data_IF_323789509131
#
_entry.id   IF_323789509131
#
_cell.length_a   1.000
_cell.length_b   1.000
_cell.length_c   1.000
_cell.angle_alpha   90.00
_cell.angle_beta   90.00
_cell.angle_gamma   90.00
#
_symmetry.space_group_name_H-M   'P 1'
#
loop_
_entity.id
_entity.type
_entity.pdbx_description
1 polymer ?
#
# COMPACT_ATOMS: atom_id res chain seq x y z
N UNK A 1 44.01 21.43 3.13
CA UNK A 1 43.97 22.69 2.94
C UNK A 1 42.46 23.13 3.58
N UNK A 2 42.32 24.20 4.92
CA UNK A 2 40.85 24.26 5.23
C UNK A 2 40.26 24.98 4.27
N UNK A 3 39.20 25.07 3.97
CA UNK A 3 37.67 26.12 3.41
C UNK A 3 37.59 27.38 3.49
N UNK A 4 38.18 28.05 2.67
CA UNK A 4 38.20 29.44 2.62
C UNK A 4 36.82 29.77 2.94
N UNK A 5 36.26 31.24 3.54
CA UNK A 5 35.57 32.05 3.89
C UNK A 5 34.38 31.98 3.00
N UNK A 6 34.99 32.26 1.87
CA UNK A 6 33.57 32.33 0.40
C UNK A 6 33.59 30.85 0.86
N UNK A 7 33.65 29.37 0.47
CA UNK A 7 33.41 28.37 0.07
C UNK A 7 32.29 28.00 1.61
N UNK A 8 32.80 28.46 2.61
CA UNK A 8 31.78 28.71 3.57
C UNK A 8 30.53 29.36 3.75
N UNK A 9 30.67 30.30 2.84
CA UNK A 9 29.41 31.20 2.97
C UNK A 9 28.52 30.66 1.91
N UNK A 10 28.97 30.02 0.65
CA UNK A 10 28.24 29.55 -0.39
C UNK A 10 28.20 28.19 -0.42
N UNK A 11 28.60 27.27 0.77
CA UNK A 11 27.92 26.25 1.57
C UNK A 11 26.44 26.05 2.44
N UNK A 12 26.93 27.13 2.83
CA UNK A 12 25.33 27.89 4.06
C UNK A 12 24.58 28.27 2.98
N UNK A 13 24.51 28.81 1.94
CA UNK A 13 23.76 29.46 1.30
C UNK A 13 23.10 28.34 0.29
N UNK A 14 23.78 27.19 -0.16
CA UNK A 14 23.40 26.32 -0.91
C UNK A 14 22.29 25.29 0.12
N UNK A 15 22.81 25.06 1.11
CA UNK A 15 22.18 24.02 2.27
C UNK A 15 20.67 24.85 2.42
N UNK A 16 20.98 26.34 3.00
CA UNK A 16 19.21 27.07 3.13
C UNK A 16 18.73 27.13 1.82
N UNK A 17 19.03 27.12 1.03
CA UNK A 17 18.40 26.66 -0.04
C UNK A 17 17.77 25.61 -0.65
N UNK A 18 18.48 24.26 -0.01
CA UNK A 18 18.04 22.97 -0.11
C UNK A 18 16.78 22.42 0.67
N UNK A 19 17.20 23.48 1.98
CA UNK A 19 16.24 23.01 3.28
C UNK A 19 15.53 23.80 2.64
N UNK A 20 14.83 25.08 1.95
CA UNK A 20 13.98 26.03 1.69
C UNK A 20 13.22 24.79 0.51
N UNK A 21 13.57 23.93 -0.37
CA UNK A 21 13.25 23.12 -1.49
C UNK A 21 12.40 21.91 -0.69
N UNK A 22 12.80 21.51 -0.05
CA UNK A 22 12.67 20.10 0.69
C UNK A 22 11.63 20.69 2.09
N UNK A 23 11.38 21.87 2.42
CA UNK A 23 10.33 22.17 3.53
C UNK A 23 8.75 22.64 2.15
N UNK A 24 8.67 22.87 0.86
CA UNK A 24 8.10 23.53 -0.14
C UNK A 24 7.75 21.75 -0.83
N UNK A 25 8.16 20.43 -0.31
CA UNK A 25 7.91 19.21 -0.95
C UNK A 25 6.86 18.82 -0.37
N UNK A 26 6.12 18.13 -0.88
CA UNK A 26 4.87 16.88 -0.01
C UNK A 26 5.19 15.88 -0.24
N UNK A 27 5.38 15.09 1.08
CA UNK A 27 5.58 14.17 1.39
C UNK A 27 6.26 12.74 0.04
N UNK A 28 5.06 12.84 -1.30
CA UNK A 28 5.32 11.84 -1.86
C UNK A 28 7.05 12.56 -2.80
N UNK A 29 6.92 13.77 -3.48
CA UNK A 29 7.90 14.60 -4.00
C UNK A 29 9.43 14.46 -2.52
N UNK A 30 9.50 14.15 -1.35
CA UNK A 30 10.41 14.21 -0.56
C UNK A 30 11.03 12.42 -0.50
N UNK A 31 9.94 11.97 -0.87
CA UNK A 31 10.33 10.33 -0.85
C UNK A 31 10.91 10.19 -2.19
N UNK A 32 10.18 10.29 -3.34
CA UNK A 32 10.97 10.41 -4.65
C UNK A 32 12.66 11.39 -4.95
N UNK A 33 12.79 12.04 -4.16
CA UNK A 33 14.25 13.19 -3.93
C UNK A 33 15.40 12.19 -3.50
N UNK A 34 14.71 11.22 -2.43
CA UNK A 34 15.76 10.46 -1.78
C UNK A 34 16.36 9.35 -2.83
N UNK A 35 17.58 9.09 -2.41
CA UNK A 35 18.18 7.98 -3.33
C UNK A 35 17.65 6.84 -3.13
N UNK A 36 17.25 6.53 -2.11
CA UNK A 36 16.64 5.39 -1.01
C UNK A 36 15.31 5.26 -1.87
N UNK A 37 14.85 5.84 -1.88
CA UNK A 37 13.14 5.89 -2.38
C UNK A 37 12.87 6.03 -3.78
N UNK A 38 13.72 6.30 -4.57
CA UNK A 38 14.08 6.19 -6.08
C UNK A 38 14.19 4.94 -6.48
N UNK A 39 15.06 4.05 -5.76
CA UNK A 39 15.61 2.94 -6.12
C UNK A 39 14.28 1.25 -5.58
N UNK A 40 13.84 1.76 -4.34
CA UNK A 40 13.07 0.86 -4.21
C UNK A 40 11.95 0.07 -4.77
N UNK A 41 11.90 -1.20 -5.19
CA UNK A 41 11.10 -1.85 -6.15
C UNK A 41 10.03 -1.90 -5.64
N UNK A 42 8.62 -2.44 -5.82
CA UNK A 42 7.27 -2.98 -4.95
C UNK A 42 7.97 -4.51 -4.65
N UNK A 43 7.67 -4.62 -3.27
CA UNK A 43 7.10 -6.07 -3.46
C UNK A 43 6.65 -7.00 -4.12
N UNK A 44 7.35 -8.18 -4.89
CA UNK A 44 6.86 -8.75 -5.23
C UNK A 44 6.60 -8.48 -6.96
N UNK A 45 7.58 -7.68 -7.35
CA UNK A 45 7.48 -6.87 -8.49
C UNK A 45 8.81 -7.01 -9.61
N UNK A 46 9.63 -7.33 -9.03
CA UNK A 46 11.24 -7.89 -9.64
C UNK A 46 11.29 -9.65 -10.34
N UNK A 47 10.34 -10.18 -9.44
CA UNK A 47 10.87 -11.82 -9.71
C UNK A 47 11.64 -12.29 -8.82
N UNK A 48 12.26 -11.20 -7.35
CA UNK A 48 13.20 -11.27 -7.28
C UNK A 48 12.69 -10.95 -5.78
N UNK A 49 11.80 -11.58 -4.77
CA UNK A 49 11.28 -11.34 -3.23
C UNK A 49 10.86 -12.12 -2.26
N UNK A 50 9.97 -11.81 -1.50
CA UNK A 50 9.34 -13.13 -0.77
C UNK A 50 8.18 -13.04 -0.93
N UNK A 51 7.47 -12.18 -1.83
CA UNK A 51 6.44 -12.32 -2.17
C UNK A 51 5.68 -12.53 -3.50
N UNK A 52 4.48 -13.15 -3.77
CA UNK A 52 3.72 -13.54 -4.63
C UNK A 52 2.70 -12.18 -4.92
N UNK A 53 2.84 -11.36 -6.01
CA UNK A 53 2.11 -10.23 -5.49
C UNK A 53 0.40 -10.27 -6.46
N UNK A 54 -0.38 -10.27 -6.26
CA UNK A 54 -1.75 -10.73 -6.64
C UNK A 54 -2.74 -9.27 -6.94
N UNK A 55 -2.39 -8.65 -8.04
CA UNK A 55 -2.91 -7.12 -8.59
C UNK A 55 -4.84 -7.08 -8.92
N UNK A 56 -5.59 -6.64 -7.96
CA UNK A 56 -7.22 -6.72 -8.32
C UNK A 56 -7.86 -5.91 -8.95
N UNK A 57 -7.27 -4.71 -8.84
CA UNK A 57 -7.48 -3.45 -9.44
C UNK A 57 -6.16 -2.65 -10.19
N UNK A 58 -6.61 -1.98 -10.68
CA UNK A 58 -5.49 -1.10 -11.61
C UNK A 58 -5.02 0.50 -10.34
N UNK A 59 -3.81 0.34 -10.45
CA UNK A 59 -3.40 1.57 -9.69
C UNK A 59 -4.04 2.50 -10.42
N UNK A 60 -4.74 3.28 -11.14
CA UNK A 60 -5.57 4.27 -11.20
C UNK A 60 -6.61 4.69 -10.75
N UNK A 61 -6.70 3.82 -10.01
CA UNK A 61 -7.64 4.02 -9.48
C UNK A 61 -7.84 4.82 -8.41
N UNK A 62 -6.88 4.84 -7.61
CA UNK A 62 -6.32 5.29 -6.14
C UNK A 62 -5.60 6.46 -5.95
N UNK A 63 -5.32 7.15 -5.01
CA UNK A 63 -4.49 8.59 -4.56
C UNK A 63 -3.45 8.07 -3.79
N UNK A 64 -3.79 7.04 -2.81
CA UNK A 64 -2.83 6.60 -1.80
C UNK A 64 -2.80 5.31 -1.19
N UNK A 65 -1.74 4.72 -1.14
CA UNK A 65 -1.78 3.37 -0.49
C UNK A 65 -1.75 3.23 0.59
N UNK A 66 -1.87 2.15 1.73
CA UNK A 66 -1.39 1.11 2.90
C UNK A 66 -1.47 -0.47 2.82
N UNK A 67 -0.36 -0.49 3.40
CA UNK A 67 0.25 -1.93 3.62
C UNK A 67 -0.69 -2.26 4.79
N UNK A 68 -1.32 -3.51 5.28
CA UNK A 68 -2.08 -4.58 5.82
C UNK A 68 -1.63 -5.44 6.10
N UNK A 69 -0.71 -6.15 7.37
CA UNK A 69 -0.86 -7.50 7.67
C UNK A 69 -2.43 -8.14 7.78
N UNK A 70 -2.49 -9.33 7.27
CA UNK A 70 -3.42 -9.94 7.75
C UNK A 70 -3.59 -11.45 7.82
N UNK A 71 -4.00 -11.54 9.22
CA UNK A 71 -3.50 -12.73 9.65
C UNK A 71 -2.07 -13.07 10.20
N UNK A 72 -0.82 -14.35 10.20
CA UNK A 72 -0.20 -13.59 10.86
C UNK A 72 0.57 -12.60 10.54
N UNK A 73 1.53 -11.53 11.14
CA UNK A 73 2.66 -10.92 10.23
C UNK A 73 3.74 -11.25 9.36
N UNK A 74 3.68 -10.50 8.67
CA UNK A 74 4.68 -10.80 7.42
C UNK A 74 3.95 -11.86 6.55
N UNK A 75 3.31 -12.66 6.87
CA UNK A 75 3.10 -13.49 5.94
C UNK A 75 1.76 -12.98 4.57
N UNK A 76 1.03 -12.33 5.20
CA UNK A 76 0.00 -12.37 3.99
C UNK A 76 -0.13 -10.24 4.34
N UNK A 77 -0.24 -9.31 3.10
CA UNK A 77 0.07 -8.20 3.16
C UNK A 77 -1.33 -7.84 2.18
N UNK A 78 -1.80 -6.99 2.59
CA UNK A 78 -2.85 -6.31 1.78
C UNK A 78 -2.13 -4.99 1.62
N UNK A 79 -2.20 -4.91 0.03
CA UNK A 79 -2.34 -3.54 -0.15
C UNK A 79 -3.68 -2.86 -0.62
N UNK A 80 -4.22 -1.86 0.67
CA UNK A 80 -5.17 -1.41 0.18
C UNK A 80 -4.99 0.09 -0.48
N UNK A 81 -5.90 0.18 -1.40
CA UNK A 81 -6.11 2.16 -2.23
C UNK A 81 -6.91 2.48 -1.69
N UNK A 82 -6.83 4.31 -1.20
CA UNK A 82 -7.96 5.37 -1.32
C UNK A 82 -8.46 5.96 -2.63
N UNK A 83 -9.42 5.82 -2.70
CA UNK A 83 -10.35 6.70 -4.17
C UNK A 83 -10.05 7.64 -4.03
N UNK A 84 -10.62 8.64 -5.08
CA UNK A 84 -10.84 9.69 -4.69
C UNK A 84 -12.01 10.27 -4.38
N UNK A 85 -13.12 9.27 -4.35
CA UNK A 85 -14.46 9.27 -3.74
C UNK A 85 -13.95 8.77 -1.79
N UNK A 86 -12.93 9.16 -1.71
CA UNK A 86 -12.53 8.67 -0.31
C UNK A 86 -12.65 7.46 0.38
N UNK A 87 -13.09 6.65 -0.21
CA UNK A 87 -13.59 5.01 0.14
C UNK A 87 -12.09 4.47 -0.05
N UNK A 88 -12.36 3.13 0.58
CA UNK A 88 -10.71 2.21 0.25
C UNK A 88 -11.20 1.06 -0.34
N UNK A 89 -10.30 0.48 -1.28
CA UNK A 89 -10.39 -0.88 -1.94
C UNK A 89 -9.10 -1.35 -1.99
N UNK A 90 -9.54 -3.08 -2.34
CA UNK A 90 -7.91 -3.62 -2.21
C UNK A 90 -7.44 -2.86 -3.83
N UNK A 91 -6.32 -3.09 -3.99
CA UNK A 91 -5.36 -3.02 -4.87
C UNK A 91 -4.61 -4.07 -5.29
N UNK A 92 -3.91 -4.93 -4.14
CA UNK A 92 -3.28 -5.90 -4.53
C UNK A 92 -3.27 -6.91 -2.88
N UNK A 93 -3.44 -8.20 -3.03
CA UNK A 93 -2.97 -9.09 -2.25
C UNK A 93 -0.98 -9.22 -2.37
N UNK A 94 -0.50 -9.35 -1.45
CA UNK A 94 0.84 -10.17 -1.35
C UNK A 94 0.98 -10.72 -0.26
N UNK A 95 1.32 -12.57 -1.07
CA UNK A 95 1.40 -13.33 -0.37
C UNK A 95 2.76 -14.33 -0.53
N UNK A 96 3.49 -14.59 0.64
CA UNK A 96 4.51 -14.76 1.19
C UNK A 96 5.05 -16.45 0.27
N UNK A 97 6.10 -16.50 -0.46
CA UNK A 97 6.46 -17.67 -0.38
C UNK A 97 6.90 -19.13 -0.18
N UNK A 98 6.70 -18.66 1.21
CA UNK A 98 6.83 -20.01 2.38
C UNK A 98 5.73 -20.97 2.18
N UNK A 99 4.60 -20.07 1.83
CA UNK A 99 2.99 -20.49 2.28
C UNK A 99 2.40 -20.68 1.19
N UNK A 100 2.39 -20.12 0.17
CA UNK A 100 2.54 -20.28 -1.50
C UNK A 100 2.97 -20.46 -2.55
N UNK A 101 2.77 -21.53 -3.63
CA UNK A 101 4.06 -22.10 -4.55
C UNK A 101 2.83 -21.71 -5.83
N UNK A 102 4.22 -22.06 -7.19
CA UNK A 102 3.55 -22.29 -8.42
C UNK A 102 3.45 -24.25 -8.78
N UNK A 103 2.23 -24.17 -9.05
CA UNK A 103 1.83 -25.36 -9.71
C UNK A 103 1.46 -25.01 -11.20
N UNK A 104 2.63 -25.37 -12.01
CA UNK A 104 2.47 -24.89 -13.81
C UNK A 104 2.37 -23.44 -13.46
N UNK A 105 0.96 -22.60 -13.88
CA UNK A 105 0.81 -21.07 -14.12
C UNK A 105 -0.20 -21.21 -13.02
N UNK A 106 -0.68 -21.88 -12.01
CA UNK A 106 -1.54 -21.59 -10.81
C UNK A 106 -0.61 -21.56 -9.70
N UNK A 107 -1.33 -20.56 -8.84
CA UNK A 107 -0.89 -19.86 -7.37
C UNK A 107 -1.60 -20.93 -6.25
N UNK A 108 -0.86 -21.60 -5.73
CA UNK A 108 -1.39 -22.19 -4.68
C UNK A 108 -0.67 -22.49 -3.45
N UNK A 109 -1.44 -22.55 -2.47
CA UNK A 109 -1.55 -22.91 -1.01
C UNK A 109 -2.08 -23.81 -0.02
N UNK A 110 -1.10 -24.17 0.85
CA UNK A 110 -2.09 -25.14 1.90
C UNK A 110 -1.86 -24.51 2.76
N UNK A 111 -1.55 -22.81 3.06
CA UNK A 111 -2.05 -21.90 4.21
C UNK A 111 -3.76 -21.71 3.94
N UNK A 112 -4.46 -22.10 5.63
CA UNK A 112 -5.71 -21.31 5.16
C UNK A 112 -6.42 -20.02 4.72
N UNK A 113 -5.50 -19.05 5.44
CA UNK A 113 -5.87 -17.37 5.29
C UNK A 113 -5.17 -17.21 3.52
N UNK A 114 -4.10 -17.74 3.45
CA UNK A 114 -3.49 -17.82 2.01
C UNK A 114 -5.04 -18.07 1.15
N UNK A 115 -5.34 -19.28 1.31
CA UNK A 115 -6.32 -19.93 0.44
C UNK A 115 -7.76 -19.78 0.44
N UNK A 116 -8.29 -18.82 1.18
CA UNK A 116 -9.17 -17.94 1.93
C UNK A 116 -9.46 -16.55 0.67
N UNK A 117 -8.28 -15.97 0.66
CA UNK A 117 -7.71 -14.73 -0.33
C UNK A 117 -7.45 -15.13 -1.62
N UNK A 118 -7.03 -16.45 -2.03
CA UNK A 118 -7.21 -17.14 -3.27
C UNK A 118 -8.35 -17.65 -3.94
N UNK A 119 -9.36 -18.23 -3.12
CA UNK A 119 -10.67 -17.90 -3.31
C UNK A 119 -11.73 -16.39 -3.38
N UNK A 120 -11.67 -15.53 -2.89
CA UNK A 120 -12.26 -14.26 -2.95
C UNK A 120 -11.42 -13.41 -4.37
N UNK A 121 -10.18 -14.31 -4.90
CA UNK A 121 -10.08 -12.82 -5.65
C UNK A 121 -10.11 -14.01 -7.05
N UNK A 122 -10.48 -15.13 -6.84
CA UNK A 122 -10.76 -16.18 -8.06
C UNK A 122 -9.66 -16.46 -8.55
N UNK A 123 -9.73 -17.51 -9.77
CA UNK A 123 -8.29 -17.52 -10.63
C UNK A 123 -7.24 -16.81 -11.22
N UNK A 124 -6.36 -16.57 -11.00
CA UNK A 124 -5.47 -15.85 -11.07
C UNK A 124 -4.69 -16.19 -12.37
N UNK A 125 -4.09 -14.78 -13.02
CA UNK A 125 -3.66 -15.56 -14.14
C UNK A 125 -1.98 -14.89 -14.27
N UNK A 126 -0.73 -15.27 -14.77
CA UNK A 126 0.29 -14.54 -14.63
C UNK A 126 0.22 -13.39 -15.57
N UNK A 127 1.13 -12.55 -14.80
CA UNK A 127 1.52 -10.89 -15.84
C UNK A 127 2.93 -11.26 -15.90
N UNK A 128 3.74 -11.54 -15.37
CA UNK A 128 5.22 -11.45 -15.15
C UNK A 128 6.36 -11.79 -13.93
N UNK A 129 7.57 -11.83 -13.67
CA UNK A 129 7.67 -12.75 -12.48
C UNK A 129 6.65 -12.99 -11.25
N UNK A 130 6.86 -12.08 -10.27
CA UNK A 130 6.32 -12.81 -10.00
C UNK A 130 4.86 -12.18 -9.21
N UNK A 131 4.13 -11.61 -10.12
CA UNK A 131 3.02 -10.77 -10.50
C UNK A 131 1.90 -11.76 -10.86
N UNK A 132 0.70 -11.17 -10.20
CA UNK A 132 -0.22 -12.29 -10.77
C UNK A 132 -1.72 -11.07 -10.89
N UNK A 133 -2.64 -11.36 -11.86
CA UNK A 133 -3.40 -10.63 -11.68
C UNK A 133 -5.00 -11.10 -11.45
N UNK A 134 -5.72 -10.80 -10.30
CA UNK A 134 -6.96 -11.66 -9.85
C UNK A 134 -8.19 -10.96 -9.94
N UNK A 135 -9.24 -10.93 -9.68
CA UNK A 135 -10.52 -10.41 -9.67
C UNK A 135 -10.74 -9.80 -8.46
N UNK A 136 -11.24 -8.62 -8.72
CA UNK A 136 -11.37 -8.08 -7.48
C UNK A 136 -13.18 -8.73 -6.66
N UNK A 137 -12.97 -8.72 -5.20
CA UNK A 137 -14.32 -9.20 -4.79
C UNK A 137 -15.67 -8.50 -5.39
N UNK A 138 -16.55 -9.16 -5.42
CA UNK A 138 -18.22 -8.49 -5.73
C UNK A 138 -18.11 -7.09 -6.09
N UNK A 139 -18.17 -6.75 -7.45
CA UNK A 139 -17.81 -5.44 -8.16
C UNK A 139 -19.32 -4.65 -7.66
N UNK A 140 -18.86 -3.82 -6.56
CA UNK A 140 -19.98 -2.45 -6.24
C UNK A 140 -19.44 -1.66 -6.76
N UNK A 141 -20.41 -0.62 -7.68
CA UNK A 141 -19.92 0.79 -8.63
C UNK A 141 -19.48 1.34 -7.61
N UNK A 142 -18.53 2.21 -8.04
CA UNK A 142 -17.89 3.57 -7.56
C UNK A 142 -18.95 4.57 -7.05
N UNK A 143 -20.46 4.75 -7.80
CA UNK A 143 -21.38 5.57 -7.88
C UNK A 143 -22.02 4.91 -6.24
N UNK A 144 -21.91 3.93 -6.14
CA UNK A 144 -22.63 3.27 -5.54
C UNK A 144 -22.13 2.91 -3.65
N UNK A 145 -20.81 3.66 -3.79
CA UNK A 145 -20.02 3.44 -2.33
C UNK A 145 -20.04 5.02 -1.76
N UNK A 146 -20.08 5.18 -0.55
CA UNK A 146 -20.43 3.88 0.21
C UNK A 146 -21.62 3.45 0.50
N UNK A 147 -21.88 1.68 0.67
CA UNK A 147 -22.72 1.17 0.64
C UNK A 147 -23.41 1.56 2.06
N UNK A 148 -25.01 0.80 1.97
CA UNK A 148 -25.29 1.19 3.18
C UNK A 148 -24.71 0.67 4.36
N UNK A 149 -24.81 -0.44 4.79
CA UNK A 149 -23.68 -1.30 5.55
C UNK A 149 -22.35 -0.73 5.75
N UNK A 150 -21.59 0.12 5.11
CA UNK A 150 -20.32 1.02 5.09
C UNK A 150 -20.72 2.25 5.81
N UNK A 151 -21.94 2.91 5.75
CA UNK A 151 -22.78 4.27 6.40
C UNK A 151 -22.73 3.49 7.75
N UNK A 152 -23.81 2.72 8.22
CA UNK A 152 -24.14 1.77 9.55
C UNK A 152 -22.53 1.60 10.53
N UNK A 153 -21.43 0.84 9.59
CA UNK A 153 -20.07 0.94 10.13
C UNK A 153 -19.47 1.77 10.61
N UNK A 154 -19.47 3.13 9.74
CA UNK A 154 -18.75 4.54 9.72
C UNK A 154 -19.14 5.28 10.78
N UNK A 155 -20.54 4.94 11.43
CA UNK A 155 -21.68 5.63 12.42
C UNK A 155 -21.41 5.20 13.44
N UNK A 156 -21.43 3.77 13.59
CA UNK A 156 -21.21 3.03 14.73
C UNK A 156 -19.82 3.10 15.76
N UNK A 157 -18.59 3.36 14.35
CA UNK A 157 -17.14 3.53 15.00
C UNK A 157 -17.01 4.96 15.25
N UNK A 158 -17.96 6.30 15.18
CA UNK A 158 -17.79 7.59 15.06
C UNK A 158 -18.55 7.71 16.90
N UNK A 159 -19.78 6.88 17.00
CA UNK A 159 -20.15 6.48 18.46
C UNK A 159 -19.07 6.25 19.41
N UNK A 160 -18.63 4.90 18.97
CA UNK A 160 -17.15 4.06 19.88
C UNK A 160 -16.17 5.22 20.26
N UNK A 161 -15.75 5.83 18.93
CA UNK A 161 -14.81 7.22 19.52
C UNK A 161 -15.07 8.12 20.17
N UNK A 162 -16.30 8.83 20.04
CA UNK A 162 -16.56 9.58 20.91
C UNK A 162 -16.78 9.24 21.66
N UNK A 163 -17.27 8.34 22.12
CA UNK A 163 -17.58 7.89 23.83
C UNK A 163 -16.22 7.43 24.51
N UNK A 164 -15.01 6.55 23.44
CA UNK A 164 -13.98 6.65 24.37
C UNK A 164 -12.90 8.12 24.31
N UNK A 165 -13.19 9.17 23.20
CA UNK A 165 -12.62 10.38 23.54
C UNK A 165 -13.46 10.94 25.44
N UNK A 166 -14.66 10.61 25.12
CA UNK A 166 -15.37 11.08 26.44
C UNK A 166 -15.11 10.76 27.65
N UNK A 167 -14.33 9.08 27.46
CA UNK A 167 -14.41 8.40 28.93
C UNK A 167 -12.89 8.83 29.10
N UNK A 168 -11.70 9.25 27.98
CA UNK A 168 -10.44 9.78 28.51
C UNK A 168 -10.25 11.23 28.99
N UNK A 169 -11.53 12.52 28.44
CA UNK A 169 -11.22 13.34 29.18
C UNK A 169 -12.30 13.34 30.86
N UNK A 170 -12.27 12.64 31.09
CA UNK A 170 -13.15 12.05 32.37
C UNK A 170 -11.69 11.42 33.39
#
# INVERSE_FOLDING_TARGET
MPATTAQKKAARKNIRKAQKTWQSMTPRQRALAQPEGRGRAKPGSKGEGEYYRIEVRPKSQFTTFRYHDVGEPGKILRLAGKRSSGSWDDHAWLIDKDIAHLEGDSLVTDDRDAGEILEVVGPVTHVKGDIFKGHPRKNVPEAEKPTLAQHRAQSTNIKKAQLARRKASK
#
